data_IF_777906017225
#
_entry.id   IF_777906017225
#
_cell.length_a   1.000
_cell.length_b   1.000
_cell.length_c   1.000
_cell.angle_alpha   90.00
_cell.angle_beta   90.00
_cell.angle_gamma   90.00
#
_symmetry.space_group_name_H-M   'P 1'
#
loop_
_entity.id
_entity.type
_entity.pdbx_description
1 polymer ?
#
# COMPACT_ATOMS: atom_id res chain seq x y z
N UNK A 1 10.15 -3.94 22.48
CA UNK A 1 10.36 -4.64 20.63
C UNK A 1 9.44 -5.29 20.54
N UNK A 2 7.73 -4.69 19.94
CA UNK A 2 6.51 -5.34 19.68
C UNK A 2 6.65 -5.96 18.58
N UNK A 3 6.54 -7.47 18.87
CA UNK A 3 6.65 -8.86 17.93
C UNK A 3 5.16 -8.48 17.13
N UNK A 4 5.81 -7.89 16.07
CA UNK A 4 4.78 -7.95 15.06
C UNK A 4 4.30 -9.38 14.80
N UNK A 5 2.45 -9.79 14.62
CA UNK A 5 2.52 -10.87 14.85
C UNK A 5 2.51 -11.17 12.92
N UNK A 6 3.08 -12.69 12.68
CA UNK A 6 2.84 -12.52 10.68
C UNK A 6 1.62 -11.79 10.13
N UNK A 7 0.79 -12.17 10.75
CA UNK A 7 -1.20 -11.99 9.91
C UNK A 7 -1.05 -10.03 10.04
N UNK A 8 -0.14 -9.32 11.37
CA UNK A 8 -0.14 -8.28 11.06
C UNK A 8 0.68 -7.78 9.88
N UNK A 9 2.09 -8.14 9.84
CA UNK A 9 3.17 -7.69 8.90
C UNK A 9 2.58 -8.59 7.73
N UNK A 10 1.63 -9.40 7.45
CA UNK A 10 1.30 -9.50 5.99
C UNK A 10 -0.01 -8.89 5.67
N UNK A 11 -1.05 -8.41 6.51
CA UNK A 11 -1.61 -7.19 6.38
C UNK A 11 -1.10 -5.96 5.70
N UNK A 12 0.44 -5.60 6.55
CA UNK A 12 0.95 -4.25 6.57
C UNK A 12 1.37 -4.20 4.70
N UNK A 13 1.93 -5.47 4.47
CA UNK A 13 2.62 -5.34 3.00
C UNK A 13 1.39 -5.89 1.67
N UNK A 14 0.15 -6.35 1.69
CA UNK A 14 -0.94 -6.04 1.41
C UNK A 14 -1.39 -4.68 0.90
N UNK A 15 -1.22 -3.76 2.21
CA UNK A 15 -1.46 -2.33 2.09
C UNK A 15 -1.04 -1.84 1.50
N UNK A 16 0.48 -1.93 1.29
CA UNK A 16 1.51 -1.44 0.74
C UNK A 16 1.71 -1.65 -0.78
N UNK A 17 0.95 -2.75 -1.26
CA UNK A 17 1.17 -3.54 -2.48
C UNK A 17 -0.05 -2.27 -3.28
N UNK A 18 -1.45 -2.15 -2.65
CA UNK A 18 -2.50 -1.63 -2.95
C UNK A 18 -1.98 0.15 -3.04
N UNK A 19 -1.43 0.78 -2.33
CA UNK A 19 -0.71 1.54 -2.46
C UNK A 19 0.13 2.18 -3.67
N UNK A 20 0.86 1.49 -3.43
CA UNK A 20 1.97 0.97 -4.98
C UNK A 20 0.71 1.08 -6.22
N UNK A 21 0.24 0.42 -6.41
CA UNK A 21 -0.99 -0.22 -7.20
C UNK A 21 -1.39 1.16 -7.75
N UNK A 22 -1.71 1.80 -6.78
CA UNK A 22 -2.96 3.03 -7.09
C UNK A 22 -1.93 4.37 -7.36
N UNK A 23 -0.74 4.49 -7.02
CA UNK A 23 0.50 5.48 -7.90
C UNK A 23 0.89 5.09 -8.71
N UNK A 24 1.33 3.48 -9.66
CA UNK A 24 1.24 3.63 -10.39
C UNK A 24 0.49 4.04 -11.71
N UNK A 25 -0.83 4.17 -11.57
CA UNK A 25 -1.76 4.99 -11.72
C UNK A 25 -2.17 6.41 -11.81
N UNK A 26 -0.79 7.21 -11.62
CA UNK A 26 -0.73 8.68 -11.30
C UNK A 26 -2.34 9.25 -10.45
N UNK A 27 -1.43 8.01 -9.28
CA UNK A 27 -2.40 8.14 -8.40
C UNK A 27 -4.01 7.90 -7.68
N UNK A 28 -4.61 7.57 -8.90
CA UNK A 28 -6.09 7.28 -9.01
C UNK A 28 -6.67 5.96 -9.72
N UNK A 29 -6.66 5.09 -9.19
CA UNK A 29 -6.52 3.92 -10.14
C UNK A 29 -8.31 2.98 -10.10
N UNK A 30 -8.90 2.64 -10.74
CA UNK A 30 -10.09 1.85 -10.71
C UNK A 30 -10.01 0.49 -10.24
N UNK A 31 -10.84 0.15 -9.46
CA UNK A 31 -10.62 -1.64 -8.93
C UNK A 31 -10.13 -2.27 -9.68
N UNK A 32 -10.51 -3.02 -11.41
CA UNK A 32 -9.83 -3.80 -11.95
C UNK A 32 -8.24 -3.82 -12.34
N UNK A 33 -8.21 -1.93 -12.19
CA UNK A 33 -6.50 -1.49 -12.59
C UNK A 33 -5.65 -2.09 -10.97
N UNK A 34 -6.17 -2.20 -9.80
CA UNK A 34 -5.81 -2.07 -8.67
C UNK A 34 -5.30 -4.39 -8.38
N UNK A 35 -6.68 -4.69 -8.54
CA UNK A 35 -6.41 -6.08 -9.13
C UNK A 35 -5.61 -6.75 -9.77
N UNK A 36 -5.07 -6.20 -11.06
CA UNK A 36 -4.77 -6.49 -12.32
C UNK A 36 -2.97 -6.22 -11.53
N UNK A 37 -2.80 -5.05 -10.98
CA UNK A 37 -1.31 -4.90 -10.78
C UNK A 37 -1.13 -5.55 -9.30
N UNK A 38 -1.73 -5.72 -8.37
CA UNK A 38 -1.39 -6.27 -7.06
C UNK A 38 -1.67 -8.03 -7.20
N UNK A 39 -2.83 -8.36 -8.22
CA UNK A 39 -2.86 -10.11 -8.29
C UNK A 39 -3.22 -10.42 -7.00
N UNK A 40 -4.41 -9.57 -6.05
CA UNK A 40 -4.80 -9.98 -5.11
C UNK A 40 -6.21 -10.31 -5.35
N UNK A 41 -7.00 -11.36 -3.94
CA UNK A 41 -8.32 -11.48 -4.54
C UNK A 41 -9.05 -10.34 -4.28
N UNK A 42 -10.31 -10.38 -4.89
CA UNK A 42 -11.37 -9.02 -4.34
C UNK A 42 -11.72 -9.29 -3.08
N UNK A 43 -11.78 -10.53 -2.45
CA UNK A 43 -12.08 -9.88 -0.82
C UNK A 43 -10.83 -9.37 -0.20
N UNK A 44 -9.84 -9.71 -0.60
CA UNK A 44 -8.55 -9.01 -0.10
C UNK A 44 -7.92 -7.38 -0.40
N UNK A 45 -8.67 -6.95 -1.43
CA UNK A 45 -8.87 -5.54 -1.82
C UNK A 45 -9.62 -4.73 -0.99
N UNK A 46 -11.10 -5.61 -1.22
CA UNK A 46 -12.33 -4.84 -0.44
C UNK A 46 -11.68 -4.47 0.99
N UNK A 47 -11.57 -6.14 1.95
CA UNK A 47 -11.07 -6.01 3.11
C UNK A 47 -9.70 -4.93 3.64
N UNK A 48 -8.95 -4.82 2.71
CA UNK A 48 -7.74 -3.42 3.20
C UNK A 48 -7.86 -2.47 2.58
N UNK A 49 -9.25 -1.79 1.51
CA UNK A 49 -9.47 -0.32 1.25
C UNK A 49 -10.86 -0.04 2.01
N UNK A 50 -11.06 -0.53 2.71
CA UNK A 50 -12.27 -0.36 4.12
C UNK A 50 -11.35 0.01 5.30
N UNK A 51 -9.89 -0.24 5.30
CA UNK A 51 -9.21 0.03 6.87
C UNK A 51 -7.98 1.08 6.09
N UNK A 52 -7.78 1.54 4.97
CA UNK A 52 -6.93 2.30 4.49
C UNK A 52 -7.29 3.88 4.28
N UNK A 53 -8.90 4.08 4.93
CA UNK A 53 -9.46 5.22 4.87
C UNK A 53 -8.73 7.06 4.88
N UNK A 54 -7.84 6.71 5.77
CA UNK A 54 -6.73 7.58 5.90
C UNK A 54 -5.64 8.13 4.76
N UNK A 55 -5.42 7.17 4.04
CA UNK A 55 -4.31 6.64 3.13
C UNK A 55 -5.24 6.38 1.80
N UNK A 56 -6.24 6.38 1.47
CA UNK A 56 -6.98 6.34 0.00
C UNK A 56 -8.57 6.43 0.40
N UNK A 57 -8.45 7.47 -0.51
CA UNK A 57 -10.14 7.68 -0.78
C UNK A 57 -11.16 6.89 -1.80
N UNK A 58 -12.17 6.89 -1.69
CA UNK A 58 -13.28 6.13 -3.03
C UNK A 58 -13.77 7.13 -3.41
N UNK A 59 -13.43 7.54 -4.61
CA UNK A 59 -14.48 8.40 -5.66
C UNK A 59 -15.04 7.93 -6.26
N UNK A 60 -16.59 7.82 -6.35
CA UNK A 60 -17.48 6.92 -7.12
C UNK A 60 -16.71 5.41 -7.71
N UNK A 61 -15.83 5.55 -8.62
CA UNK A 61 -15.05 4.33 -9.66
C UNK A 61 -13.94 4.29 -9.23
N UNK A 62 -13.28 5.05 -8.84
CA UNK A 62 -11.84 5.23 -8.26
C UNK A 62 -11.15 5.66 -6.84
N UNK A 63 -9.69 5.14 -6.42
CA UNK A 63 -9.23 4.75 -5.69
C UNK A 63 -8.84 5.83 -5.75
N UNK A 64 -8.35 6.71 -4.98
CA UNK A 64 -7.35 7.77 -5.12
C UNK A 64 -7.04 8.03 -4.00
N UNK A 65 -4.78 8.23 -4.27
CA UNK A 65 -4.16 7.80 -2.86
C UNK A 65 -3.97 9.13 -2.18
N UNK A 66 -4.21 9.55 -0.96
CA UNK A 66 -4.13 10.46 -0.50
C UNK A 66 -2.66 10.90 0.05
N UNK A 67 -2.45 12.09 0.45
CA UNK A 67 -1.03 12.86 1.11
C UNK A 67 -0.26 12.17 2.19
N UNK A 68 -1.09 11.51 3.46
CA UNK A 68 -0.78 10.68 4.16
C UNK A 68 -0.03 9.09 3.73
N UNK A 69 -0.89 8.70 2.51
CA UNK A 69 -0.37 7.13 1.54
C UNK A 69 0.73 7.92 1.10
N UNK A 70 1.07 8.50 0.21
CA UNK A 70 2.13 8.95 -0.62
C UNK A 70 3.17 9.37 0.44
N UNK A 71 2.87 9.85 1.68
CA UNK A 71 4.15 10.38 2.88
C UNK A 71 4.48 8.70 3.23
N UNK A 72 3.86 8.17 3.84
CA UNK A 72 4.10 6.68 3.97
C UNK A 72 4.90 5.72 3.48
N UNK A 73 4.69 5.60 1.91
CA UNK A 73 5.30 5.22 0.82
C UNK A 73 6.85 6.11 1.02
N UNK A 74 6.78 7.51 0.67
CA UNK A 74 8.34 8.31 0.79
C UNK A 74 9.12 7.48 2.39
N UNK A 75 8.46 7.41 3.26
CA UNK A 75 8.68 7.30 4.69
C UNK A 75 9.78 5.32 4.78
N UNK A 76 8.53 5.03 4.00
CA UNK A 76 9.25 3.20 4.16
C UNK A 76 10.12 2.80 2.86
N UNK A 77 10.00 3.86 1.81
CA UNK A 77 11.59 4.14 1.26
C UNK A 77 12.44 4.11 1.23
N UNK A 78 13.15 5.53 1.73
CA UNK A 78 13.89 6.24 2.73
C UNK A 78 14.35 4.91 3.39
N UNK A 79 13.54 4.42 4.42
CA UNK A 79 13.85 3.06 5.23
C UNK A 79 14.23 1.98 5.10
N UNK A 80 13.91 1.81 3.45
CA UNK A 80 14.51 0.71 2.58
C UNK A 80 16.32 0.69 2.05
N UNK A 81 16.45 2.25 1.84
CA UNK A 81 17.74 2.49 1.29
C UNK A 81 18.64 2.95 2.90
N UNK A 82 18.42 3.01 3.72
CA UNK A 82 18.86 3.34 4.85
C UNK A 82 19.34 1.68 5.23
N UNK A 83 18.20 0.99 5.01
CA UNK A 83 18.86 -0.92 5.82
C UNK A 83 20.39 -1.09 4.56
N UNK A 84 19.75 -0.67 3.30
CA UNK A 84 20.89 -1.29 2.25
C UNK A 84 21.85 -0.58 2.54
N UNK A 85 22.05 0.50 2.76
CA UNK A 85 23.21 0.99 2.91
C UNK A 85 24.19 0.53 4.63
N UNK A 86 23.81 -0.04 4.84
CA UNK A 86 24.09 -0.39 6.07
C UNK A 86 24.52 -1.72 6.16
N UNK A 87 24.35 -2.64 5.42
CA UNK A 87 24.65 -3.88 5.09
C UNK A 87 26.42 -4.04 4.58
N UNK A 88 27.08 -4.98 4.83
CA UNK A 88 28.67 -4.70 4.44
C UNK A 88 28.45 -5.55 3.08
N UNK A 89 29.27 -5.19 2.61
CA UNK A 89 28.95 -6.20 0.97
C UNK A 89 30.78 -7.69 1.72
#
# INVERSE_FOLDING_TARGET
>A
MELMDDTQLRAKRTRIKILRAIVKKNGSACFSEIRSITGLSTGSIYYHLERMKNYVLKNSKHYVITKEGIDLLVELDKKKDFVLSKKPI
#
